data_IF_090479698955
#
_entry.id   IF_090479698955
#
_cell.length_a   1.000
_cell.length_b   1.000
_cell.length_c   1.000
_cell.angle_alpha   90.00
_cell.angle_beta   90.00
_cell.angle_gamma   90.00
#
_symmetry.space_group_name_H-M   'P 1'
#
loop_
_entity.id
_entity.type
_entity.pdbx_description
1 polymer ?
#
# COMPACT_ATOMS: atom_id res chain seq x y z
N UNK A 1 -15.36 -8.39 -41.72
CA UNK A 1 -15.56 -8.84 -40.24
C UNK A 1 -16.04 -7.22 -39.32
N UNK A 2 -17.42 -7.60 -39.22
CA UNK A 2 -18.23 -6.69 -38.73
C UNK A 2 -17.17 -6.82 -36.99
N UNK A 3 -16.82 -5.71 -36.44
CA UNK A 3 -16.46 -5.66 -34.92
C UNK A 3 -17.68 -5.45 -34.16
N UNK A 4 -18.26 -6.02 -33.25
CA UNK A 4 -19.62 -5.77 -32.39
C UNK A 4 -19.00 -4.33 -31.64
N UNK A 5 -20.44 -3.87 -31.14
CA UNK A 5 -20.84 -2.63 -30.78
C UNK A 5 -20.08 -2.20 -29.56
N UNK A 6 -19.08 -1.00 -29.21
CA UNK A 6 -18.82 -0.32 -27.98
C UNK A 6 -19.90 -0.32 -27.02
N UNK A 7 -21.04 -0.61 -26.90
CA UNK A 7 -21.93 -0.24 -25.93
C UNK A 7 -21.98 -0.24 -24.23
N UNK A 8 -21.51 -2.18 -23.89
CA UNK A 8 -21.32 -2.38 -22.87
C UNK A 8 -20.28 -2.51 -21.68
N UNK A 9 -18.74 -2.38 -22.34
CA UNK A 9 -17.62 -2.21 -21.37
C UNK A 9 -17.74 -0.43 -21.46
N UNK A 10 -18.00 0.73 -21.84
CA UNK A 10 -18.33 2.55 -21.57
C UNK A 10 -19.57 2.29 -20.20
N UNK A 11 -20.33 1.51 -20.46
CA UNK A 11 -21.53 1.15 -19.09
C UNK A 11 -20.56 0.80 -17.81
N UNK A 12 -20.33 -0.23 -18.02
CA UNK A 12 -19.56 -1.14 -16.82
C UNK A 12 -18.66 -0.21 -16.35
N UNK A 13 -17.61 0.38 -16.81
CA UNK A 13 -16.79 1.27 -16.39
C UNK A 13 -17.36 2.65 -16.14
N UNK A 14 -18.11 3.54 -16.39
CA UNK A 14 -18.77 4.43 -15.68
C UNK A 14 -19.64 4.15 -14.35
N UNK A 15 -19.78 3.06 -14.34
CA UNK A 15 -20.81 2.27 -13.26
C UNK A 15 -19.62 1.91 -11.83
N UNK A 16 -18.19 0.91 -11.96
CA UNK A 16 -17.21 0.79 -11.44
C UNK A 16 -16.65 1.93 -10.75
N UNK A 17 -16.49 3.31 -12.17
CA UNK A 17 -15.84 4.97 -11.77
C UNK A 17 -17.07 5.60 -10.41
N UNK A 18 -18.69 5.18 -10.88
CA UNK A 18 -19.62 5.81 -9.84
C UNK A 18 -19.28 5.42 -7.91
N UNK A 19 -19.28 4.03 -8.19
CA UNK A 19 -19.16 3.01 -7.10
C UNK A 19 -17.95 3.68 -6.10
N UNK A 20 -16.67 3.86 -6.81
CA UNK A 20 -15.25 3.66 -6.11
C UNK A 20 -15.63 5.63 -5.27
N UNK A 21 -16.23 6.43 -5.85
CA UNK A 21 -16.77 7.65 -4.97
C UNK A 21 -17.82 7.22 -4.11
N UNK A 22 -18.35 6.68 -3.92
CA UNK A 22 -19.46 6.38 -2.73
C UNK A 22 -19.19 5.45 -1.28
N UNK A 23 -17.83 5.03 -1.69
CA UNK A 23 -17.19 3.90 -0.36
C UNK A 23 -16.42 4.64 0.46
N UNK A 24 -15.63 6.01 0.61
CA UNK A 24 -14.52 5.95 1.09
C UNK A 24 -15.19 7.67 2.02
N UNK A 25 -15.69 6.75 3.76
CA UNK A 25 -15.40 7.70 4.89
C UNK A 25 -14.38 8.27 4.60
N UNK A 26 -14.53 9.88 5.02
CA UNK A 26 -13.56 11.28 5.27
C UNK A 26 -12.54 10.46 6.24
N UNK A 27 -11.49 10.49 5.92
CA UNK A 27 -10.37 10.51 7.22
C UNK A 27 -10.71 11.30 8.40
N UNK A 28 -10.82 11.28 9.81
CA UNK A 28 -10.82 12.25 10.15
C UNK A 28 -9.92 13.10 10.28
N UNK A 29 -10.04 14.40 10.75
CA UNK A 29 -9.12 15.65 11.43
C UNK A 29 -8.53 15.10 12.41
N UNK A 30 -7.43 14.85 13.15
CA UNK A 30 -6.85 15.10 14.26
C UNK A 30 -5.77 15.55 14.64
N UNK A 31 -5.91 16.36 16.06
CA UNK A 31 -4.52 17.05 16.42
C UNK A 31 -3.85 15.64 16.79
N UNK A 32 -2.22 16.34 16.88
CA UNK A 32 -1.14 15.08 17.25
C UNK A 32 -1.34 14.33 18.49
N UNK A 33 -1.94 15.01 19.45
CA UNK A 33 -2.53 14.49 20.80
C UNK A 33 -3.63 13.60 20.52
N UNK A 34 -5.03 14.03 19.95
CA UNK A 34 -5.91 12.49 19.65
C UNK A 34 -5.13 11.68 19.25
N UNK A 35 -4.61 11.81 17.91
CA UNK A 35 -3.49 10.67 17.33
C UNK A 35 -2.97 9.55 18.31
N UNK A 36 -2.11 10.41 19.51
CA UNK A 36 -1.70 9.67 19.86
C UNK A 36 -2.55 8.90 21.30
N UNK A 37 -3.49 9.35 21.71
CA UNK A 37 -4.54 9.36 22.25
C UNK A 37 -5.50 7.64 21.56
N UNK A 38 -5.16 7.51 19.83
CA UNK A 38 -6.04 6.79 19.47
C UNK A 38 -5.31 5.58 19.00
N UNK A 39 -4.14 5.80 19.26
CA UNK A 39 -2.74 4.67 19.27
C UNK A 39 -2.55 3.95 20.29
N UNK A 40 -2.52 4.57 21.55
CA UNK A 40 -2.29 4.05 22.69
C UNK A 40 -3.54 3.02 23.00
N UNK A 41 -4.96 3.36 22.85
CA UNK A 41 -5.91 2.78 22.84
C UNK A 41 -5.86 1.52 21.82
N UNK A 42 -5.62 1.26 20.80
CA UNK A 42 -5.43 0.47 19.89
C UNK A 42 -4.28 -0.34 20.09
N UNK A 43 -3.06 0.09 20.20
CA UNK A 43 -2.13 -0.89 21.14
C UNK A 43 -2.48 -1.95 22.20
N UNK A 44 -3.22 -0.92 23.39
CA UNK A 44 -3.71 -1.58 24.66
C UNK A 44 -4.66 -2.64 24.41
N UNK A 45 -5.99 -2.59 23.13
CA UNK A 45 -6.56 -3.15 22.97
C UNK A 45 -5.82 -4.84 22.07
N UNK A 46 -5.19 -4.36 21.32
CA UNK A 46 -4.45 -5.39 21.09
C UNK A 46 -3.47 -6.15 21.56
N UNK A 47 -3.04 -5.66 23.12
CA UNK A 47 -2.00 -6.36 23.72
C UNK A 47 -3.03 -7.47 24.68
N UNK A 48 -4.23 -6.81 24.90
CA UNK A 48 -5.02 -7.72 25.53
C UNK A 48 -6.03 -8.70 24.98
N UNK A 49 -5.95 -8.82 23.58
CA UNK A 49 -6.44 -9.79 22.91
C UNK A 49 -5.41 -10.48 22.70
N UNK A 50 -4.08 -10.82 22.30
CA UNK A 50 -3.04 -11.42 22.11
C UNK A 50 -2.71 -11.62 23.70
N UNK A 51 -2.94 -11.24 24.54
CA UNK A 51 -2.49 -11.84 25.86
C UNK A 51 -3.43 -12.81 26.43
N UNK A 52 -5.02 -12.76 25.95
CA UNK A 52 -5.97 -13.69 26.38
C UNK A 52 -6.17 -15.43 24.99
N UNK A 53 -5.11 -14.77 24.50
CA UNK A 53 -4.64 -15.77 22.98
C UNK A 53 -4.34 -15.55 22.07
N UNK A 54 -2.51 -15.88 22.22
CA UNK A 54 -1.60 -15.79 20.99
C UNK A 54 -1.86 -15.71 19.61
N UNK A 55 -3.38 -17.23 19.42
CA UNK A 55 -3.66 -17.45 18.51
C UNK A 55 -4.26 -15.79 17.43
N UNK A 56 -5.11 -14.69 18.90
CA UNK A 56 -5.50 -13.43 17.91
C UNK A 56 -4.25 -12.46 16.62
N UNK A 57 -3.27 -12.99 17.33
CA UNK A 57 -1.76 -12.71 16.47
C UNK A 57 -1.85 -12.96 14.91
N UNK A 58 -2.56 -14.18 14.72
CA UNK A 58 -2.62 -14.39 13.73
C UNK A 58 -3.54 -14.01 12.20
N UNK A 59 -3.07 -13.43 11.32
CA UNK A 59 -3.96 -12.24 10.61
C UNK A 59 -4.03 -13.14 9.33
N UNK A 60 -5.16 -13.06 8.39
CA UNK A 60 -5.24 -13.78 7.11
C UNK A 60 -5.67 -12.16 6.17
N UNK A 61 -5.26 -11.77 5.59
CA UNK A 61 -5.55 -10.88 4.39
C UNK A 61 -6.07 -11.30 3.09
N UNK A 62 -7.60 -11.01 2.58
CA UNK A 62 -7.73 -11.41 1.34
C UNK A 62 -8.22 -10.36 0.42
N UNK A 63 -7.31 -10.28 -0.54
CA UNK A 63 -7.85 -9.46 -1.90
C UNK A 63 -7.86 -9.77 -3.24
N UNK A 64 -9.24 -9.62 -3.42
CA UNK A 64 -9.26 -10.12 -5.64
C UNK A 64 -9.21 -9.53 -6.14
N UNK A 65 -9.17 -9.23 -7.43
CA UNK A 65 -8.44 -8.76 -8.64
C UNK A 65 -9.23 -9.33 -10.36
N UNK A 66 -10.48 -8.78 -10.80
CA UNK A 66 -11.00 -8.92 -11.48
C UNK A 66 -10.38 -7.91 -12.83
N UNK A 67 -9.88 -8.48 -13.70
CA UNK A 67 -9.03 -8.05 -15.09
C UNK A 67 -10.65 -7.13 -15.85
N UNK A 68 -10.71 -6.01 -16.53
CA UNK A 68 -11.64 -5.06 -17.38
C UNK A 68 -10.50 -4.29 -18.55
N UNK A 69 -11.70 -3.47 -19.43
CA UNK A 69 -10.72 -3.34 -20.09
C UNK A 69 -9.35 -3.92 -21.18
N UNK A 70 -8.24 -3.21 -21.24
CA UNK A 70 -7.45 -4.08 -21.81
C UNK A 70 -6.39 -4.92 -20.85
N UNK A 71 -6.06 -3.96 -19.29
CA UNK A 71 -4.86 -4.36 -19.06
C UNK A 71 -5.29 -3.89 -17.40
N UNK A 72 -6.68 -2.78 -17.35
CA UNK A 72 -7.16 -2.51 -15.89
C UNK A 72 -7.62 -3.71 -14.86
N UNK A 73 -7.75 -3.66 -14.14
CA UNK A 73 -7.97 -4.18 -12.60
C UNK A 73 -9.33 -3.84 -11.45
N UNK A 74 -9.85 -3.86 -11.68
CA UNK A 74 -10.94 -4.12 -10.13
C UNK A 74 -10.51 -4.83 -9.31
N UNK A 75 -9.93 -3.88 -8.08
CA UNK A 75 -9.58 -4.23 -6.84
C UNK A 75 -10.46 -4.34 -5.67
N UNK A 76 -10.83 -5.88 -5.22
CA UNK A 76 -11.80 -5.59 -3.36
C UNK A 76 -10.50 -6.08 -2.59
N UNK A 77 -10.62 -5.24 -1.33
CA UNK A 77 -10.20 -5.72 -0.39
C UNK A 77 -10.52 -5.38 1.04
N UNK A 78 -11.12 -6.35 1.47
CA UNK A 78 -12.55 -6.40 2.64
C UNK A 78 -13.76 -5.56 1.80
N UNK A 79 -14.18 -4.53 2.17
CA UNK A 79 -14.93 -3.47 2.05
C UNK A 79 -14.79 -2.51 1.23
N UNK A 80 -13.49 -2.35 0.79
CA UNK A 80 -12.97 -1.50 -0.43
C UNK A 80 -12.41 -1.56 -1.40
N UNK A 81 -13.08 -0.91 -2.53
CA UNK A 81 -12.59 -0.67 -3.76
C UNK A 81 -11.81 -0.10 -4.31
N UNK A 82 -10.62 -0.17 -5.43
CA UNK A 82 -10.12 0.28 -5.89
C UNK A 82 -9.64 0.06 -7.31
N UNK A 83 -9.22 1.00 -8.27
CA UNK A 83 -8.82 0.34 -9.27
C UNK A 83 -7.52 0.50 -9.76
N UNK A 84 -6.90 0.02 -10.37
CA UNK A 84 -5.58 -0.48 -11.02
C UNK A 84 -4.97 0.07 -12.12
N UNK A 85 -4.34 0.16 -12.65
CA UNK A 85 -4.53 0.57 -14.67
C UNK A 85 -2.66 0.30 -14.99
N UNK A 86 -2.66 0.77 -16.13
CA UNK A 86 -1.74 1.00 -16.32
C UNK A 86 -1.56 2.18 -17.43
N UNK A 87 -0.45 2.99 -17.95
CA UNK A 87 -0.21 4.03 -18.72
C UNK A 87 -0.23 3.35 -20.16
N UNK A 88 -0.62 4.74 -21.13
CA UNK A 88 -1.18 4.21 -22.46
C UNK A 88 -0.28 3.19 -23.43
N UNK A 89 1.38 3.57 -23.05
CA UNK A 89 2.38 2.74 -23.25
C UNK A 89 2.51 1.09 -22.88
N UNK A 90 1.32 0.82 -22.32
CA UNK A 90 1.38 -0.25 -21.51
C UNK A 90 0.25 -0.99 -21.85
N UNK A 91 -0.64 0.09 -23.13
CA UNK A 91 -1.97 -0.55 -23.00
C UNK A 91 -2.75 -0.22 -22.08
N UNK A 92 -2.70 0.63 -21.40
CA UNK A 92 -3.88 0.51 -20.48
C UNK A 92 -4.36 2.35 -21.12
N UNK A 93 -5.23 2.45 -19.82
CA UNK A 93 -6.06 3.99 -20.28
C UNK A 93 -5.79 5.18 -19.48
N UNK A 94 -4.96 5.16 -18.50
CA UNK A 94 -4.11 5.62 -17.63
C UNK A 94 -5.26 6.27 -16.73
N UNK A 95 -6.20 5.34 -16.38
CA UNK A 95 -7.36 5.73 -15.81
C UNK A 95 -6.77 6.03 -13.66
N UNK A 96 -5.77 5.16 -13.20
CA UNK A 96 -5.76 4.94 -12.33
C UNK A 96 -3.67 4.63 -11.86
N UNK A 97 -3.22 4.97 -10.93
CA UNK A 97 -2.12 4.23 -10.89
C UNK A 97 -1.76 2.94 -11.00
N UNK A 98 -0.62 2.87 -11.51
CA UNK A 98 0.31 1.54 -12.12
C UNK A 98 0.16 0.32 -10.83
N UNK A 99 0.05 -1.05 -10.82
CA UNK A 99 0.31 -2.31 -9.89
C UNK A 99 1.81 -1.92 -9.13
N UNK A 100 2.52 -0.97 -9.62
CA UNK A 100 4.16 -0.88 -9.22
C UNK A 100 4.28 0.01 -8.63
N UNK A 101 3.35 1.09 -8.80
CA UNK A 101 3.40 2.66 -8.04
C UNK A 101 2.17 2.23 -7.00
N UNK A 102 1.38 0.97 -6.60
CA UNK A 102 0.53 0.58 -5.69
C UNK A 102 1.38 -0.35 -4.62
N UNK A 103 2.17 -0.66 -5.23
CA UNK A 103 3.58 -0.98 -4.32
C UNK A 103 4.31 -0.48 -3.58
N UNK A 104 4.56 0.60 -4.48
CA UNK A 104 5.38 1.79 -3.77
C UNK A 104 4.35 2.27 -2.42
N UNK A 105 3.33 2.98 -2.93
CA UNK A 105 1.89 3.26 -2.47
C UNK A 105 1.91 2.74 -0.88
N UNK A 106 1.67 1.62 -0.98
CA UNK A 106 1.60 0.44 -0.04
C UNK A 106 3.14 0.48 1.36
N UNK A 107 4.26 0.38 0.75
CA UNK A 107 5.34 0.83 1.20
C UNK A 107 4.98 2.20 2.37
N UNK A 108 4.88 3.20 1.40
CA UNK A 108 5.21 4.72 2.33
C UNK A 108 4.13 4.13 3.25
N UNK A 109 2.31 4.00 3.15
CA UNK A 109 1.16 4.12 3.92
C UNK A 109 1.66 3.46 5.27
N UNK A 110 2.35 1.70 5.02
CA UNK A 110 2.55 1.16 6.17
C UNK A 110 3.51 1.68 6.80
N UNK A 111 4.90 2.73 5.96
CA UNK A 111 5.52 3.39 7.32
C UNK A 111 5.00 4.74 7.90
N UNK A 112 4.10 5.23 7.31
CA UNK A 112 3.51 6.51 8.18
C UNK A 112 2.58 5.49 9.08
N UNK A 113 2.27 4.26 8.99
CA UNK A 113 1.37 3.69 9.84
C UNK A 113 2.17 3.56 11.23
N UNK A 114 3.60 2.70 10.72
CA UNK A 114 4.62 2.79 11.96
C UNK A 114 5.34 3.59 12.42
N UNK A 115 5.47 4.84 11.85
CA UNK A 115 6.29 5.78 12.61
C UNK A 115 5.27 6.44 13.64
N UNK A 116 3.97 6.18 12.93
CA UNK A 116 3.06 6.84 14.41
C UNK A 116 2.81 6.30 15.33
N UNK A 117 3.24 4.98 15.27
CA UNK A 117 2.93 3.68 16.89
C UNK A 117 3.90 4.01 17.25
N UNK A 118 5.33 3.97 16.78
CA UNK A 118 6.29 3.50 17.43
C UNK A 118 6.97 5.29 17.82
N UNK A 119 6.61 6.06 17.56
CA UNK A 119 6.98 7.39 17.93
C UNK A 119 6.16 7.32 19.01
N UNK A 120 5.13 7.28 19.42
CA UNK A 120 4.05 6.92 20.51
C UNK A 120 4.43 6.21 21.54
N UNK A 121 5.14 5.15 21.43
CA UNK A 121 5.82 3.92 22.13
C UNK A 121 6.98 4.63 22.38
N UNK A 122 7.99 5.52 21.89
CA UNK A 122 9.17 5.89 22.44
C UNK A 122 8.98 7.47 23.04
N UNK A 123 7.89 8.03 23.05
CA UNK A 123 7.53 9.29 23.75
C UNK A 123 8.32 10.11 23.00
N UNK A 124 8.11 10.31 21.79
CA UNK A 124 8.68 10.94 20.32
C UNK A 124 6.85 11.63 19.81
N UNK A 125 7.12 13.14 19.49
CA UNK A 125 6.44 13.12 18.43
C UNK A 125 6.38 13.76 17.45
N UNK A 126 5.39 13.62 15.81
CA UNK A 126 5.66 13.91 14.94
C UNK A 126 4.27 14.56 14.69
N UNK A 127 4.23 15.94 14.24
CA UNK A 127 3.51 17.28 14.00
C UNK A 127 3.07 16.21 12.86
N UNK A 128 4.08 16.60 11.71
CA UNK A 128 3.87 16.19 10.35
C UNK A 128 4.62 15.36 9.61
N UNK A 129 4.36 14.15 8.42
CA UNK A 129 5.01 13.02 8.09
C UNK A 129 4.67 13.19 6.50
N UNK A 130 5.89 13.29 5.86
CA UNK A 130 5.78 12.95 4.74
C UNK A 130 6.45 11.96 4.19
N UNK A 131 6.21 10.95 3.53
CA UNK A 131 7.68 9.94 3.00
C UNK A 131 7.20 9.35 0.96
N UNK A 132 8.63 9.61 0.66
CA UNK A 132 8.69 9.37 -0.87
C UNK A 132 9.28 8.14 -1.04
N UNK A 133 8.83 7.00 -1.76
CA UNK A 133 9.27 6.18 -2.24
C UNK A 133 9.64 5.80 -3.50
N UNK A 134 11.23 6.10 -4.23
CA UNK A 134 11.48 5.84 -5.39
C UNK A 134 11.60 3.94 -6.00
N UNK A 135 11.55 3.77 -6.68
CA UNK A 135 11.57 2.08 -7.12
C UNK A 135 12.10 1.99 -8.87
N UNK A 136 13.34 1.85 -9.09
CA UNK A 136 14.15 1.54 -10.38
C UNK A 136 13.62 0.54 -11.01
N UNK A 137 12.91 -0.08 -12.27
CA UNK A 137 12.55 -1.25 -12.95
C UNK A 137 12.81 -1.26 -13.87
N UNK A 138 13.40 -2.25 -14.78
CA UNK A 138 13.81 -2.94 -15.70
C UNK A 138 12.94 -3.46 -16.68
N UNK A 139 11.84 -2.99 -17.64
CA UNK A 139 10.83 -3.48 -18.28
C UNK A 139 11.11 -4.58 -19.09
N UNK A 140 12.53 -4.82 -19.27
CA UNK A 140 12.78 -5.79 -21.03
C UNK A 140 12.29 -7.84 -19.84
N UNK A 141 12.30 -7.51 -18.56
CA UNK A 141 12.17 -9.17 -18.50
C UNK A 141 10.71 -8.95 -18.65
N UNK A 142 9.70 -7.94 -18.56
CA UNK A 142 8.45 -8.23 -18.73
C UNK A 142 7.68 -8.84 -20.08
N UNK A 143 8.62 -7.86 -21.20
CA UNK A 143 8.18 -7.99 -21.88
C UNK A 143 9.33 -9.21 -22.48
N UNK A 144 10.19 -10.10 -22.10
CA UNK A 144 10.36 -11.01 -23.09
C UNK A 144 11.59 -10.76 -23.48
N UNK A 145 12.43 -9.63 -23.64
CA UNK A 145 13.35 -8.96 -24.16
C UNK A 145 14.58 -9.57 -24.11
N UNK A 146 15.10 -9.65 -22.39
CA UNK A 146 16.14 -10.06 -22.00
C UNK A 146 15.35 -10.79 -20.58
N UNK A 147 15.65 -12.13 -20.39
CA UNK A 147 15.62 -13.12 -19.46
C UNK A 147 16.56 -13.34 -18.22
N UNK A 148 17.67 -12.66 -18.17
CA UNK A 148 18.98 -12.36 -17.35
C UNK A 148 18.45 -11.22 -16.59
N UNK A 149 17.96 -10.53 -16.42
CA UNK A 149 17.50 -9.28 -15.72
C UNK A 149 16.79 -9.78 -14.15
N UNK A 150 16.03 -9.00 -12.98
CA UNK A 150 15.08 -9.15 -12.25
C UNK A 150 13.63 -8.87 -13.00
N UNK A 151 12.43 -9.54 -12.59
CA UNK A 151 10.97 -8.80 -13.34
C UNK A 151 10.54 -7.56 -12.18
N UNK A 152 10.98 -7.81 -10.77
CA UNK A 152 10.61 -6.47 -10.25
C UNK A 152 11.86 -5.31 -10.11
N UNK A 153 11.78 -4.50 -9.19
CA UNK A 153 12.26 -3.53 -8.54
C UNK A 153 13.70 -3.92 -8.52
N UNK A 154 14.67 -3.21 -8.89
CA UNK A 154 16.59 -3.94 -8.79
C UNK A 154 16.78 -2.49 -7.32
N UNK A 155 16.39 -1.74 -7.32
CA UNK A 155 16.58 -0.99 -6.50
C UNK A 155 15.06 0.46 -5.82
N UNK A 156 14.86 0.72 -4.89
CA UNK A 156 14.51 1.11 -3.67
C UNK A 156 14.80 1.66 -2.89
N UNK A 157 14.27 3.38 -3.03
CA UNK A 157 14.37 4.58 -2.22
C UNK A 157 13.67 4.67 -1.32
N UNK A 158 13.36 5.19 -0.16
CA UNK A 158 12.69 5.99 0.89
C UNK A 158 13.49 6.97 1.79
N UNK A 159 12.62 8.33 1.20
CA UNK A 159 12.63 9.61 1.73
C UNK A 159 11.94 9.91 2.83
N UNK A 160 12.07 9.88 4.36
CA UNK A 160 11.08 10.62 4.92
C UNK A 160 11.77 11.99 5.86
N UNK A 161 10.19 13.25 5.59
CA UNK A 161 10.74 13.80 6.04
C UNK A 161 9.70 13.94 7.53
N UNK A 162 10.17 14.68 8.67
CA UNK A 162 9.31 14.90 9.81
C UNK A 162 9.29 15.82 10.72
N UNK A 163 8.25 16.83 10.67
CA UNK A 163 8.49 17.48 11.46
C UNK A 163 7.99 17.58 12.67
N UNK A 164 8.61 18.03 13.66
CA UNK A 164 8.36 17.80 15.60
C UNK A 164 9.05 18.37 16.05
N UNK A 165 9.42 18.79 17.38
CA UNK A 165 10.11 18.91 18.28
C UNK A 165 11.39 18.13 18.92
N UNK A 166 11.45 16.68 18.29
CA UNK A 166 12.35 16.04 18.55
C UNK A 166 13.35 16.44 18.09
N UNK A 167 14.79 15.39 18.06
CA UNK A 167 16.01 16.11 17.73
C UNK A 167 16.03 14.77 16.46
N UNK A 168 17.01 15.05 15.36
CA UNK A 168 16.80 14.65 14.34
C UNK A 168 18.10 12.96 14.73
N UNK A 169 18.17 12.57 15.48
CA UNK A 169 19.20 11.42 16.30
C UNK A 169 17.81 10.84 17.41
N UNK A 170 16.78 11.42 17.47
CA UNK A 170 15.62 10.57 18.00
C UNK A 170 15.00 10.28 16.75
N UNK A 171 14.54 11.05 15.56
CA UNK A 171 14.02 10.61 14.17
C UNK A 171 14.68 9.24 13.72
N UNK A 172 15.84 9.46 13.96
CA UNK A 172 16.91 8.42 12.97
C UNK A 172 16.99 7.47 14.27
N UNK A 173 16.72 6.89 15.45
CA UNK A 173 16.35 6.14 16.10
C UNK A 173 15.42 5.28 15.41
N UNK A 174 14.16 6.54 15.46
CA UNK A 174 12.50 5.63 15.20
C UNK A 174 12.83 5.35 13.89
N UNK A 175 13.60 6.32 12.81
CA UNK A 175 13.63 5.27 11.65
C UNK A 175 14.36 3.58 11.58
N UNK A 176 14.87 3.69 12.41
CA UNK A 176 15.97 2.32 12.12
C UNK A 176 14.52 1.06 13.07
N UNK A 177 13.68 1.92 14.17
CA UNK A 177 13.00 1.03 15.03
C UNK A 177 11.53 1.06 13.73
N UNK A 178 11.54 1.55 13.07
CA UNK A 178 10.34 1.56 12.28
C UNK A 178 10.81 0.40 11.04
N UNK A 179 12.13 0.37 10.51
CA UNK A 179 12.31 -0.49 9.20
C UNK A 179 12.68 -2.06 9.87
N UNK A 180 12.74 -1.87 11.41
CA UNK A 180 12.71 -3.47 11.80
C UNK A 180 11.18 -4.24 11.65
N UNK A 181 10.35 -3.15 12.07
CA UNK A 181 8.81 -3.97 12.47
C UNK A 181 7.91 -3.28 11.35
N UNK A 182 7.94 -2.89 10.00
CA UNK A 182 7.09 -2.31 8.78
C UNK A 182 6.88 -3.90 8.28
N UNK A 183 5.74 -4.43 8.21
CA UNK A 183 5.34 -5.14 7.15
C UNK A 183 5.62 -5.33 6.09
N UNK A 184 5.47 -4.20 5.38
CA UNK A 184 5.43 -3.99 3.98
C UNK A 184 6.50 -3.54 3.65
N UNK A 185 7.83 -3.28 4.67
CA UNK A 185 9.03 -2.88 3.99
C UNK A 185 9.85 -4.39 3.78
N UNK A 186 9.33 -5.50 5.13
CA UNK A 186 10.04 -6.96 4.95
C UNK A 186 9.87 -7.44 3.40
N UNK A 187 8.51 -7.22 3.04
CA UNK A 187 8.42 -8.25 1.55
C UNK A 187 8.87 -7.06 0.06
N UNK A 188 10.17 -6.06 0.56
CA UNK A 188 10.71 -5.08 -0.10
C UNK A 188 12.26 -6.12 0.22
N UNK A 189 12.08 -6.35 1.24
CA UNK A 189 13.82 -6.68 1.86
C UNK A 189 14.08 -8.54 1.92
N UNK A 190 12.91 -8.91 2.00
CA UNK A 190 12.57 -10.21 2.38
C UNK A 190 11.97 -11.04 1.20
N UNK A 191 12.80 -12.57 1.06
CA UNK A 191 11.78 -13.81 0.44
C UNK A 191 10.60 -13.71 1.11
N UNK A 192 9.30 -13.75 0.60
CA UNK A 192 8.16 -14.74 0.96
C UNK A 192 7.80 -15.56 0.04
N UNK A 193 7.58 -16.91 0.87
CA UNK A 193 7.42 -17.97 0.28
C UNK A 193 5.61 -17.64 -0.72
N UNK A 194 5.50 -17.68 -1.77
CA UNK A 194 4.70 -17.76 -2.61
C UNK A 194 3.88 -19.08 -3.75
N UNK A 195 2.78 -19.32 -3.80
CA UNK A 195 2.47 -20.38 -4.48
C UNK A 195 1.24 -20.10 -5.27
N UNK A 196 1.18 -20.59 -6.37
CA UNK A 196 -0.27 -19.92 -7.51
C UNK A 196 -0.79 -21.58 -8.15
N UNK A 197 -2.30 -21.38 -8.65
CA UNK A 197 -2.50 -22.39 -9.04
C UNK A 197 -3.57 -21.45 -10.78
N UNK A 198 -3.98 -22.41 -11.44
CA UNK A 198 -4.95 -22.03 -12.47
C UNK A 198 -6.09 -23.09 -11.93
N UNK A 199 -7.24 -22.99 -11.99
CA UNK A 199 -8.41 -23.42 -11.41
C UNK A 199 -9.30 -22.92 -12.54
#
# INVERSE_FOLDING_TARGET
>A
MTYPARGRAGSEYRRAMTLLQDTNAPIADVTPEQRAERLQAAGAAWNERIAADPANAQLTYTVTGRGIGSVGTEIRAGKHRFLVDEPTGLAGDDAAASPVEYALGALVSCQVVVFRLYAGALGLTIDDIEITAEGDLDVRKLFGIDESGRAGFHDVRVRVDIAGPNTAEEYEHLRTVVEEHCPVLDLFVNPVPTSGAVV
#
